data_IF_873717142504
#
_entry.id   IF_873717142504
#
_cell.length_a   1.000
_cell.length_b   1.000
_cell.length_c   1.000
_cell.angle_alpha   90.00
_cell.angle_beta   90.00
_cell.angle_gamma   90.00
#
_symmetry.space_group_name_H-M   'P 1'
#
loop_
_entity.id
_entity.type
_entity.pdbx_description
1 polymer ?
#
# COMPACT_ATOMS: atom_id res chain seq x y z
N UNK A 1 21.78 2.50 1.79
CA UNK A 1 21.33 1.38 0.57
C UNK A 1 22.04 0.55 -0.14
N UNK A 2 23.40 1.52 -0.85
CA UNK A 2 24.39 0.57 -1.32
C UNK A 2 25.09 -0.13 -0.69
N UNK A 3 24.96 -0.27 0.54
CA UNK A 3 26.18 -0.88 1.60
C UNK A 3 24.82 -2.10 2.12
N UNK A 4 23.87 -2.38 2.06
CA UNK A 4 22.96 -3.55 2.05
C UNK A 4 23.42 -4.34 1.39
N UNK A 5 23.43 -5.88 2.15
CA UNK A 5 23.94 -7.57 1.65
C UNK A 5 22.59 -8.01 0.65
N UNK A 6 22.98 -8.06 -0.06
CA UNK A 6 22.06 -8.57 -1.49
C UNK A 6 21.74 -7.76 -2.39
N UNK A 7 21.63 -6.47 -2.52
CA UNK A 7 21.58 -5.48 -3.35
C UNK A 7 23.15 -4.97 -4.30
N UNK A 8 22.75 -5.19 -5.31
CA UNK A 8 24.16 -5.74 -6.51
C UNK A 8 24.39 -3.76 -6.99
N UNK A 9 22.95 -3.21 -7.41
CA UNK A 9 22.91 -1.59 -7.58
C UNK A 9 22.18 -0.95 -6.99
N UNK A 10 22.59 0.07 -6.83
CA UNK A 10 21.41 1.45 -6.17
C UNK A 10 22.08 2.45 -7.07
N UNK A 11 21.00 2.89 -7.64
CA UNK A 11 21.22 4.69 -8.33
C UNK A 11 20.65 5.81 -7.39
N UNK A 12 21.04 6.98 -7.52
CA UNK A 12 20.24 7.91 -7.14
C UNK A 12 19.57 8.22 -8.17
N UNK A 13 17.81 8.19 -8.54
CA UNK A 13 17.14 8.63 -9.45
C UNK A 13 17.03 9.95 -9.52
N UNK A 14 16.30 10.49 -10.76
CA UNK A 14 16.02 11.81 -10.77
C UNK A 14 14.78 12.51 -9.85
N UNK A 15 14.62 13.74 -9.42
CA UNK A 15 13.67 13.81 -9.00
C UNK A 15 12.24 13.57 -9.98
N UNK A 16 11.15 13.12 -9.94
CA UNK A 16 9.77 12.59 -10.66
C UNK A 16 8.86 12.74 -9.72
N UNK A 17 7.76 14.13 -10.66
CA UNK A 17 6.61 14.38 -10.28
C UNK A 17 6.16 12.84 -10.27
N UNK A 18 5.35 12.37 -9.23
CA UNK A 18 4.29 11.52 -9.24
C UNK A 18 2.78 12.39 -9.76
N UNK A 19 2.93 11.63 -11.30
CA UNK A 19 1.90 11.94 -11.86
C UNK A 19 0.61 11.86 -11.10
N UNK A 20 -0.55 12.49 -10.82
CA UNK A 20 -1.75 12.54 -10.47
C UNK A 20 -2.16 11.30 -11.35
N UNK A 21 -2.69 10.23 -10.99
CA UNK A 21 -3.75 9.50 -11.49
C UNK A 21 -4.43 10.06 -12.02
N UNK A 22 -4.99 10.94 -12.65
CA UNK A 22 -5.86 11.61 -13.13
C UNK A 22 -7.24 10.92 -12.72
N UNK A 23 -7.81 11.31 -11.80
CA UNK A 23 -9.44 10.57 -11.54
C UNK A 23 -10.11 11.36 -12.75
N UNK A 24 -10.10 11.87 -13.70
CA UNK A 24 -10.55 12.42 -15.04
C UNK A 24 -10.83 10.87 -15.59
N UNK A 25 -10.75 9.69 -15.20
CA UNK A 25 -11.81 8.92 -15.68
C UNK A 25 -12.88 8.66 -15.56
N UNK A 26 -13.74 9.30 -14.76
CA UNK A 26 -14.83 9.40 -14.71
C UNK A 26 -15.17 9.86 -16.25
N UNK A 27 -15.24 8.95 -17.46
CA UNK A 27 -16.34 8.81 -18.70
C UNK A 27 -17.32 8.79 -18.34
N UNK A 28 -18.19 9.88 -18.55
CA UNK A 28 -19.41 10.17 -18.31
C UNK A 28 -19.71 8.64 -19.61
N UNK A 29 -20.20 7.31 -19.41
CA UNK A 29 -20.85 6.41 -20.35
C UNK A 29 -20.66 5.06 -20.13
N UNK A 30 -19.47 4.73 -18.95
CA UNK A 30 -19.84 3.55 -18.30
C UNK A 30 -20.97 3.30 -17.71
N UNK A 31 -22.33 2.89 -17.93
CA UNK A 31 -23.73 2.59 -17.47
C UNK A 31 -23.10 1.23 -16.86
N UNK A 32 -23.14 1.13 -15.56
CA UNK A 32 -22.52 0.85 -14.69
C UNK A 32 -23.45 -0.63 -14.49
N UNK A 33 -24.17 -1.55 -15.60
CA UNK A 33 -24.63 -2.15 -16.03
C UNK A 33 -24.83 -3.98 -15.76
N UNK A 34 -24.20 -4.25 -14.69
CA UNK A 34 -24.14 -6.14 -14.22
C UNK A 34 -23.51 -5.52 -12.86
N UNK A 35 -23.85 -4.70 -12.28
CA UNK A 35 -23.76 -5.61 -10.67
C UNK A 35 -24.89 -6.07 -10.09
N UNK A 36 -24.82 -7.61 -10.28
CA UNK A 36 -26.22 -8.67 -9.83
C UNK A 36 -26.17 -9.25 -8.51
N UNK A 37 -25.15 -8.98 -7.95
CA UNK A 37 -24.64 -9.40 -6.79
C UNK A 37 -24.35 -8.56 -5.68
N UNK A 38 -24.92 -8.45 -4.72
CA UNK A 38 -23.99 -7.37 -3.21
C UNK A 38 -22.88 -8.22 -3.21
N UNK A 39 -22.91 -9.21 -2.89
CA UNK A 39 -21.39 -10.04 -2.12
C UNK A 39 -19.86 -9.79 -3.41
N UNK A 40 -20.49 -9.47 -4.73
CA UNK A 40 -19.20 -9.28 -5.48
C UNK A 40 -18.46 -8.24 -4.94
N UNK A 41 -17.16 -8.46 -4.98
CA UNK A 41 -16.51 -7.20 -5.02
C UNK A 41 -16.61 -5.99 -6.06
N UNK A 42 -16.38 -4.59 -5.42
CA UNK A 42 -16.39 -3.71 -6.52
C UNK A 42 -15.19 -3.41 -7.73
N UNK A 43 -14.13 -4.10 -7.82
CA UNK A 43 -13.01 -4.62 -8.32
C UNK A 43 -12.90 -5.59 -9.09
N UNK A 44 -14.15 -6.72 -8.97
CA UNK A 44 -14.26 -8.10 -9.80
C UNK A 44 -14.32 -8.35 -11.58
N UNK A 45 -14.50 -6.90 -11.73
CA UNK A 45 -14.33 -6.34 -12.94
C UNK A 45 -13.03 -6.37 -13.63
N UNK A 46 -12.11 -6.23 -13.11
CA UNK A 46 -10.32 -5.58 -13.07
C UNK A 46 -9.69 -7.04 -12.89
N UNK A 47 -10.44 -7.73 -12.01
CA UNK A 47 -9.44 -8.76 -11.16
C UNK A 47 -9.91 -10.02 -12.25
N UNK A 48 -11.12 -9.83 -12.88
CA UNK A 48 -11.55 -11.40 -14.13
C UNK A 48 -10.60 -10.95 -15.56
N UNK A 49 -10.80 -9.44 -15.74
CA UNK A 49 -10.01 -9.29 -17.08
C UNK A 49 -8.41 -10.12 -17.06
N UNK A 50 -7.97 -9.82 -16.26
CA UNK A 50 -6.51 -10.31 -15.62
C UNK A 50 -6.39 -11.77 -15.52
N UNK A 51 -7.28 -12.31 -15.32
CA UNK A 51 -7.51 -13.60 -14.74
C UNK A 51 -6.67 -13.77 -12.90
N UNK A 52 -7.07 -12.75 -12.13
CA UNK A 52 -6.76 -12.89 -10.97
C UNK A 52 -7.90 -13.30 -9.50
N UNK A 53 -8.76 -13.43 -10.18
CA UNK A 53 -9.83 -14.52 -9.71
C UNK A 53 -9.67 -16.24 -9.38
N UNK A 54 -8.73 -16.20 -10.32
CA UNK A 54 -8.02 -18.08 -10.66
C UNK A 54 -7.23 -17.92 -9.42
N UNK A 55 -6.44 -16.97 -9.23
CA UNK A 55 -5.01 -17.47 -8.40
C UNK A 55 -5.42 -17.79 -6.96
N UNK A 56 -5.37 -18.70 -6.44
CA UNK A 56 -5.91 -19.28 -5.59
C UNK A 56 -4.67 -18.60 -4.36
N UNK A 57 -3.68 -18.21 -4.53
CA UNK A 57 -2.51 -17.69 -3.03
C UNK A 57 -3.23 -16.15 -3.06
N UNK A 58 -3.26 -15.74 -1.85
CA UNK A 58 -3.72 -14.33 -0.94
C UNK A 58 -2.86 -13.84 -0.73
N UNK A 59 -1.76 -13.97 -0.42
CA UNK A 59 -0.65 -13.32 0.13
C UNK A 59 -0.21 -13.59 1.38
N UNK A 60 -0.76 -15.05 2.04
CA UNK A 60 -0.56 -15.74 3.76
C UNK A 60 0.90 -15.05 3.84
N UNK A 61 1.83 -15.20 5.04
CA UNK A 61 2.63 -14.67 5.37
C UNK A 61 4.00 -14.05 4.14
N UNK A 62 3.19 -13.38 3.63
CA UNK A 62 4.41 -12.45 2.44
C UNK A 62 3.87 -10.77 3.14
N UNK A 63 4.59 -9.99 2.78
CA UNK A 63 4.83 -8.03 3.28
C UNK A 63 5.06 -7.92 1.62
N UNK A 64 4.38 -6.74 1.61
CA UNK A 64 4.27 -5.75 0.26
C UNK A 64 4.86 -4.55 0.83
N UNK A 65 5.54 -3.64 0.40
CA UNK A 65 5.93 -2.31 0.31
C UNK A 65 5.46 -1.62 -0.41
N UNK A 66 4.40 -0.47 0.18
CA UNK A 66 3.56 0.55 -0.69
C UNK A 66 4.78 1.61 -0.30
N UNK A 67 5.68 1.86 -1.12
CA UNK A 67 6.80 3.20 -1.64
C UNK A 67 5.76 4.23 -2.44
N UNK A 68 5.33 4.84 -1.41
CA UNK A 68 4.44 5.88 -2.57
C UNK A 68 3.84 7.24 -1.82
N UNK A 69 2.67 8.21 -1.63
CA UNK A 69 2.29 9.24 -1.07
C UNK A 69 1.65 9.36 0.29
N UNK A 70 1.92 8.27 0.65
CA UNK A 70 1.29 7.19 2.23
C UNK A 70 0.07 6.86 1.74
N UNK A 71 -0.50 6.22 3.15
CA UNK A 71 -2.09 5.51 3.08
C UNK A 71 -2.49 5.61 4.30
N UNK A 72 -3.98 5.69 3.79
CA UNK A 72 -4.83 6.12 5.10
C UNK A 72 -4.89 4.48 5.50
N UNK A 73 -4.29 4.04 6.48
CA UNK A 73 -4.03 2.66 6.96
C UNK A 73 -5.59 2.54 7.91
N UNK A 74 -6.47 3.53 7.76
CA UNK A 74 -7.54 3.50 8.75
C UNK A 74 -8.87 3.49 8.26
N UNK A 75 -8.77 2.97 6.78
CA UNK A 75 -9.56 3.24 5.54
C UNK A 75 -10.19 1.80 6.08
N UNK A 76 -11.51 1.95 5.81
CA UNK A 76 -12.15 0.60 5.90
C UNK A 76 -11.65 -0.48 5.24
N UNK A 77 -11.51 -0.62 3.56
CA UNK A 77 -10.91 -1.51 2.46
C UNK A 77 -9.68 -2.21 3.72
N UNK A 78 -9.50 -2.00 4.53
CA UNK A 78 -8.09 -2.61 5.39
C UNK A 78 -8.35 -3.08 6.67
N UNK A 79 -10.04 -3.17 7.27
CA UNK A 79 -10.62 -3.63 8.34
C UNK A 79 -10.97 -5.04 8.66
N UNK A 80 -10.83 -5.96 7.71
CA UNK A 80 -10.75 -6.96 7.62
C UNK A 80 -9.61 -8.15 8.47
N UNK A 81 -9.64 -9.04 8.81
CA UNK A 81 -8.88 -9.88 9.15
C UNK A 81 -7.96 -10.60 8.44
N UNK A 82 -6.40 -10.66 8.55
CA UNK A 82 -5.68 -11.47 7.45
C UNK A 82 -5.83 -12.89 7.92
N UNK A 83 -6.30 -13.87 6.45
CA UNK A 83 -6.23 -15.07 6.75
C UNK A 83 -5.13 -16.42 7.36
N UNK A 84 -4.18 -15.40 7.16
CA UNK A 84 -3.21 -16.30 7.72
C UNK A 84 -2.33 -16.19 8.73
N UNK A 85 -0.55 -16.17 9.22
CA UNK A 85 0.09 -15.98 10.22
C UNK A 85 0.54 -14.73 9.96
N UNK A 86 0.62 -13.46 10.32
CA UNK A 86 1.67 -12.64 9.93
C UNK A 86 2.74 -12.39 9.94
N UNK A 87 3.38 -12.39 9.08
CA UNK A 87 5.22 -12.79 8.84
C UNK A 87 5.94 -11.63 9.84
N UNK A 88 5.69 -10.23 9.99
CA UNK A 88 5.91 -9.60 10.75
C UNK A 88 4.98 -9.18 11.92
N UNK A 89 5.32 -9.62 13.00
CA UNK A 89 4.81 -9.60 14.87
C UNK A 89 5.46 -8.37 15.22
N UNK A 90 4.50 -7.61 15.69
CA UNK A 90 5.39 -6.59 16.84
C UNK A 90 6.17 -6.58 17.23
N UNK A 91 6.53 -7.66 18.31
CA UNK A 91 7.74 -8.03 18.46
C UNK A 91 8.97 -8.17 17.00
N UNK A 92 8.74 -8.31 16.14
CA UNK A 92 9.12 -9.30 15.54
C UNK A 92 9.86 -7.96 14.73
N UNK A 93 8.83 -6.99 14.69
CA UNK A 93 8.84 -5.28 13.57
C UNK A 93 10.24 -4.53 14.81
N UNK A 94 9.93 -4.55 16.03
CA UNK A 94 10.61 -3.78 17.10
C UNK A 94 12.09 -4.39 17.14
N UNK A 95 12.37 -5.53 16.85
CA UNK A 95 13.76 -6.14 17.10
C UNK A 95 14.49 -6.29 15.79
N UNK A 96 13.75 -5.71 14.49
CA UNK A 96 13.98 -5.43 13.11
C UNK A 96 14.87 -3.85 12.94
N UNK A 97 13.82 -3.21 13.57
CA UNK A 97 14.11 -1.70 13.53
C UNK A 97 15.57 -0.85 13.89
N UNK A 98 15.66 -1.29 15.23
CA UNK A 98 17.29 -0.88 15.00
C UNK A 98 18.13 -1.14 14.05
N UNK A 99 18.27 -2.07 13.53
CA UNK A 99 19.06 -3.21 11.97
C UNK A 99 19.43 -2.09 11.06
N UNK A 100 17.73 -1.12 10.46
CA UNK A 100 17.77 0.30 9.59
C UNK A 100 18.98 0.95 9.91
N UNK A 101 19.60 1.09 11.21
CA UNK A 101 20.75 1.90 11.00
C UNK A 101 20.53 3.13 10.63
N UNK A 102 19.32 3.48 10.78
CA UNK A 102 18.74 5.26 10.20
C UNK A 102 18.24 5.41 11.46
N UNK A 103 17.96 5.45 12.79
CA UNK A 103 17.96 6.03 13.85
C UNK A 103 16.26 5.93 13.64
N UNK A 104 15.36 5.49 12.34
CA UNK A 104 14.00 5.89 12.08
C UNK A 104 13.28 4.85 12.94
N UNK A 105 12.48 4.66 13.62
CA UNK A 105 11.66 4.15 14.85
C UNK A 105 10.14 4.14 13.71
N UNK A 106 10.16 3.92 12.83
CA UNK A 106 8.38 3.25 12.06
C UNK A 106 7.27 3.02 13.26
N UNK A 107 6.15 3.47 12.83
CA UNK A 107 5.04 2.77 13.50
C UNK A 107 4.56 1.46 13.56
N UNK A 108 4.28 0.81 14.27
CA UNK A 108 3.56 -0.76 14.30
C UNK A 108 2.36 0.00 14.01
N UNK A 109 1.27 -0.30 13.39
CA UNK A 109 -0.05 -0.16 13.39
C UNK A 109 -1.07 -0.84 13.51
N UNK A 110 -0.60 -2.19 12.77
CA UNK A 110 -1.73 -2.81 12.97
C UNK A 110 -0.84 -4.34 12.16
N UNK A 111 -1.66 -5.91 12.72
CA UNK A 111 -1.42 -6.92 11.82
C UNK A 111 -0.80 -6.36 10.27
N UNK A 112 -1.80 -5.46 9.73
CA UNK A 112 -2.19 -5.44 8.55
C UNK A 112 -1.02 -4.63 7.86
N UNK A 113 -0.94 -3.44 8.80
CA UNK A 113 0.02 -2.60 8.53
C UNK A 113 1.36 -2.32 9.47
N UNK A 114 2.47 -3.51 9.72
CA UNK A 114 3.43 -3.62 10.72
C UNK A 114 4.17 -2.83 10.73
N UNK A 115 4.51 -1.89 9.97
CA UNK A 115 5.62 -1.15 9.72
C UNK A 115 5.11 0.84 9.12
N UNK A 116 4.88 1.62 9.19
CA UNK A 116 4.45 2.80 8.34
C UNK A 116 5.48 3.93 9.08
N UNK A 117 6.46 4.89 7.87
CA UNK A 117 6.75 5.67 8.38
C UNK A 117 6.97 6.70 7.02
N UNK A 118 6.82 8.02 7.25
CA UNK A 118 7.46 9.22 6.42
C UNK A 118 8.56 9.52 6.46
N UNK A 119 9.65 9.40 5.21
CA UNK A 119 10.53 9.64 4.80
C UNK A 119 10.78 10.96 4.13
N UNK A 120 9.58 11.44 3.65
CA UNK A 120 9.64 13.08 3.15
C UNK A 120 9.63 14.23 4.00
N UNK A 121 8.82 14.06 4.64
CA UNK A 121 8.59 14.44 6.39
C UNK A 121 9.60 14.26 7.22
N UNK A 122 10.18 12.82 7.19
CA UNK A 122 11.17 12.33 8.29
C UNK A 122 10.61 12.15 9.69
N UNK A 123 8.85 11.76 10.07
CA UNK A 123 8.51 11.22 10.89
C UNK A 123 7.86 10.21 11.10
N UNK A 124 7.09 9.92 11.89
CA UNK A 124 6.35 8.28 11.89
C UNK A 124 4.78 8.06 11.36
N UNK A 125 4.43 9.38 10.77
CA UNK A 125 3.02 9.77 10.20
C UNK A 125 2.95 9.24 8.88
N UNK A 126 3.09 8.36 8.25
CA UNK A 126 3.18 7.44 6.89
C UNK A 126 1.39 7.82 6.60
N UNK A 127 0.89 8.49 7.30
CA UNK A 127 -0.70 9.28 6.50
C UNK A 127 -0.66 9.94 5.53
N UNK A 128 -2.02 10.01 4.22
CA UNK A 128 -1.63 10.90 3.11
C UNK A 128 -2.06 12.34 3.74
N UNK A 129 -1.45 13.18 3.18
CA UNK A 129 -1.63 14.62 3.44
C UNK A 129 -2.49 15.24 1.97
N UNK A 130 -3.42 16.06 1.94
CA UNK A 130 -3.66 16.49 0.59
C UNK A 130 -4.75 15.78 -0.37
N UNK A 131 -5.20 16.61 -1.25
CA UNK A 131 -5.85 15.54 -2.37
C UNK A 131 -4.86 14.73 -2.94
N UNK A 132 -3.71 15.34 -3.27
CA UNK A 132 -2.37 14.33 -3.94
C UNK A 132 -2.73 12.50 -3.09
N UNK A 133 -2.75 12.71 -2.25
CA UNK A 133 -2.05 11.95 -0.84
C UNK A 133 -3.24 10.70 -0.80
N UNK A 134 -4.20 10.26 -2.03
CA UNK A 134 -5.25 9.33 -2.17
C UNK A 134 -4.88 8.53 -3.27
N UNK A 135 -3.53 8.38 -3.74
CA UNK A 135 -2.64 7.55 -4.46
C UNK A 135 -1.96 6.40 -4.05
N UNK A 136 -1.59 6.55 -3.12
CA UNK A 136 -1.11 5.22 -1.95
C UNK A 136 -1.85 4.37 -1.27
N UNK A 137 -3.00 5.29 -0.68
CA UNK A 137 -4.02 4.18 -0.50
C UNK A 137 -4.55 3.59 -1.88
N UNK A 138 -5.26 3.68 -3.01
CA UNK A 138 -5.62 3.53 -3.94
C UNK A 138 -4.81 2.46 -3.94
N UNK A 139 -3.44 2.51 -4.31
CA UNK A 139 -2.44 1.49 -4.79
C UNK A 139 -2.22 0.07 -3.48
N UNK A 140 -2.43 0.76 -2.42
CA UNK A 140 -2.38 -0.60 -1.21
C UNK A 140 -3.52 -1.16 -1.32
N UNK A 141 -4.91 -0.37 -1.43
CA UNK A 141 -6.15 -1.27 -1.71
C UNK A 141 -6.38 -2.44 -2.88
N UNK A 142 -5.61 -2.23 -4.45
CA UNK A 142 -5.44 -2.86 -5.21
C UNK A 142 -4.91 -3.76 -5.09
N UNK A 143 -3.68 -3.51 -4.19
CA UNK A 143 -2.79 -4.57 -3.86
C UNK A 143 -3.23 -5.74 -2.67
N UNK A 144 -3.71 -5.13 -1.71
CA UNK A 144 -4.40 -5.74 -0.33
C UNK A 144 -5.42 -5.51 0.12
N UNK A 145 -6.21 -5.02 -0.47
CA UNK A 145 -7.79 -4.43 0.54
C UNK A 145 -8.14 -5.63 1.10
N UNK A 146 -8.46 -6.20 2.40
CA UNK A 146 -9.29 -6.79 2.46
C UNK A 146 -10.40 -7.21 3.43
N UNK A 147 -11.48 -5.91 3.54
CA UNK A 147 -12.41 -6.23 3.80
C UNK A 147 -14.07 -4.92 3.00
N UNK A 148 -14.98 -5.25 3.19
CA UNK A 148 -15.66 -4.14 2.18
C UNK A 148 -16.16 -4.73 0.88
N UNK A 149 -16.37 -3.56 -0.13
CA UNK A 149 -16.11 -3.49 -1.14
C UNK A 149 -15.71 -3.81 -2.45
N UNK A 150 -14.29 -3.71 -1.44
CA UNK A 150 -12.82 -3.94 -2.76
C UNK A 150 -11.88 -4.92 -1.87
N UNK A 151 -11.66 -5.99 -2.81
CA UNK A 151 -10.66 -6.76 -2.14
C UNK A 151 -9.58 -6.77 -3.42
N UNK A 152 -8.46 -7.00 -2.39
CA UNK A 152 -6.61 -6.84 -3.35
C UNK A 152 -6.44 -8.15 -3.58
N UNK A 153 -5.76 -8.03 -4.79
CA UNK A 153 -4.85 -9.24 -5.43
C UNK A 153 -4.50 -10.33 -4.44
N UNK A 154 -3.83 -9.16 -2.96
CA UNK A 154 -3.61 -10.46 -1.70
C UNK A 154 -3.89 -9.73 -0.66
N UNK A 155 -4.86 -10.17 -0.60
CA UNK A 155 -5.71 -9.64 0.76
C UNK A 155 -5.16 -10.28 1.93
N UNK A 156 -4.39 -11.31 2.11
CA UNK A 156 -3.67 -11.96 3.27
C UNK A 156 -2.40 -11.49 3.08
N UNK A 157 -1.86 -10.59 2.55
CA UNK A 157 -0.59 -10.21 2.90
C UNK A 157 -0.38 -8.53 3.57
N UNK A 158 0.32 -8.41 4.36
CA UNK A 158 0.79 -7.25 5.40
C UNK A 158 1.39 -6.39 4.64
N UNK A 159 1.21 -4.79 4.77
CA UNK A 159 1.49 -4.27 4.04
C UNK A 159 3.10 -3.52 4.81
N UNK A 160 3.78 -3.10 4.53
CA UNK A 160 4.61 -1.64 4.58
C UNK A 160 4.37 -0.59 4.28
N UNK A 161 4.14 0.59 4.77
CA UNK A 161 4.47 1.94 4.25
C UNK A 161 5.43 2.86 3.89
N UNK A 162 5.71 3.13 3.12
CA UNK A 162 7.05 4.37 2.60
C UNK A 162 6.48 5.12 2.25
N UNK A 163 6.40 6.58 3.17
CA UNK A 163 5.70 7.99 2.48
C UNK A 163 7.30 8.46 2.24
N UNK A 164 7.20 8.60 0.95
CA UNK A 164 8.26 9.40 -0.16
C UNK A 164 8.00 10.50 -0.73
N UNK A 165 6.71 10.76 -0.45
CA UNK A 165 6.47 12.26 -1.51
C UNK A 165 5.44 12.80 -0.85
N UNK A 166 5.92 14.36 -0.49
CA UNK A 166 5.10 15.20 -0.09
C UNK A 166 3.79 15.21 -1.04
N UNK A 167 2.66 15.46 -0.10
CA UNK A 167 0.83 15.08 -0.68
C UNK A 167 0.78 16.95 -1.64
N UNK A 168 1.61 17.80 -0.74
CA UNK A 168 1.11 19.19 -1.40
C UNK A 168 1.82 19.54 -3.10
N UNK A 169 2.34 18.29 -3.73
CA UNK A 169 2.87 19.06 -4.80
C UNK A 169 3.35 17.75 -5.33
N UNK A 170 3.01 16.57 -4.94
CA UNK A 170 3.13 15.26 -5.69
C UNK A 170 4.74 14.89 -5.77
N UNK A 171 5.58 15.58 -5.88
CA UNK A 171 7.11 15.73 -5.68
C UNK A 171 7.70 14.42 -4.65
N UNK A 172 8.28 13.38 -5.18
CA UNK A 172 9.11 12.31 -4.55
C UNK A 172 10.55 13.53 -3.87
N UNK A 173 10.68 13.02 -2.48
CA UNK A 173 11.77 13.88 -2.02
C UNK A 173 12.91 12.77 -2.63
N UNK A 174 14.12 13.14 -2.33
CA UNK A 174 15.44 12.33 -2.18
C UNK A 174 15.75 12.01 -0.84
#
# INVERSE_FOLDING_TARGET
IRAASGVKAAFRDRETRVEDADDQVAGEGATNSARTSTQDPANLSAQLMMHADQITQKGDGKVIAVIDTGVDMTHPAFAGALGGTPALSADKVASLTPQLGDGKTGTYVSEKFPFAYDYADNDPDASPTGQAGSHGTHVAGITAANAGEIVGIAPDAQIIVAKVARSVEGDITD
#
